data_IF_127722166509
#
_entry.id   IF_127722166509
#
_cell.length_a   1.000
_cell.length_b   1.000
_cell.length_c   1.000
_cell.angle_alpha   90.00
_cell.angle_beta   90.00
_cell.angle_gamma   90.00
#
_symmetry.space_group_name_H-M   'P 1'
#
loop_
_entity.id
_entity.type
_entity.pdbx_description
1 polymer ?
#
# COMPACT_ATOMS: atom_id res chain seq x y z
N UNK A 1 -31.32 14.69 -0.31
CA UNK A 1 -32.80 14.13 -1.00
C UNK A 1 -32.81 15.35 -2.22
N UNK A 2 -32.76 15.26 -3.60
CA UNK A 2 -33.50 15.77 -4.08
C UNK A 2 -33.51 14.38 -5.36
N UNK A 3 -35.19 14.31 -5.82
CA UNK A 3 -35.36 13.38 -6.73
C UNK A 3 -34.81 14.36 -8.41
N UNK A 4 -33.99 13.59 -9.32
CA UNK A 4 -32.89 13.55 -10.63
C UNK A 4 -34.97 13.95 -11.24
N UNK A 5 -35.17 14.94 -11.86
CA UNK A 5 -35.94 15.53 -12.70
C UNK A 5 -36.63 15.08 -14.19
N UNK A 6 -35.15 14.55 -14.90
CA UNK A 6 -35.77 14.07 -16.26
C UNK A 6 -35.14 12.99 -16.76
N UNK A 7 -36.25 11.63 -15.72
CA UNK A 7 -35.86 10.72 -16.16
C UNK A 7 -37.43 10.54 -16.33
N UNK A 8 -37.52 10.63 -18.09
CA UNK A 8 -38.93 10.44 -18.69
C UNK A 8 -39.96 9.19 -18.14
N UNK A 9 -41.02 9.81 -17.50
CA UNK A 9 -41.86 8.71 -16.56
C UNK A 9 -42.42 7.76 -17.43
N UNK A 10 -42.62 7.83 -18.69
CA UNK A 10 -43.48 6.82 -19.51
C UNK A 10 -42.98 5.47 -19.90
N UNK A 11 -42.41 4.73 -19.13
CA UNK A 11 -42.12 2.70 -19.33
C UNK A 11 -41.46 2.67 -18.01
N UNK A 12 -42.47 2.52 -17.26
CA UNK A 12 -42.37 2.06 -15.69
C UNK A 12 -42.30 0.51 -16.56
N UNK A 13 -40.96 -0.56 -15.66
CA UNK A 13 -41.27 -1.74 -15.91
C UNK A 13 -42.46 -2.57 -15.56
N UNK A 14 -43.56 -2.90 -16.29
CA UNK A 14 -44.62 -3.66 -15.98
C UNK A 14 -44.34 -5.31 -15.71
N UNK A 15 -44.83 -6.24 -14.49
CA UNK A 15 -44.46 -7.67 -15.24
C UNK A 15 -44.97 -8.39 -15.83
N UNK A 16 -44.47 -8.97 -16.26
CA UNK A 16 -45.13 -9.62 -17.43
C UNK A 16 -46.69 -10.11 -17.68
N UNK A 17 -47.39 -9.41 -18.17
CA UNK A 17 -49.08 -9.86 -18.18
C UNK A 17 -50.10 -9.33 -16.67
N UNK A 18 -49.22 -8.19 -16.22
CA UNK A 18 -50.82 -7.68 -15.15
C UNK A 18 -50.73 -5.86 -15.91
N UNK A 19 -52.00 -5.84 -15.98
CA UNK A 19 -52.54 -4.54 -16.39
C UNK A 19 -52.38 -3.80 -15.10
N UNK A 20 -52.05 -4.20 -13.75
CA UNK A 20 -52.52 -3.62 -12.73
C UNK A 20 -51.10 -3.15 -12.29
N UNK A 21 -49.65 -3.09 -13.07
CA UNK A 21 -48.69 -2.45 -13.19
C UNK A 21 -47.89 -2.13 -11.64
N UNK A 22 -47.07 -3.10 -11.07
CA UNK A 22 -45.83 -3.00 -10.01
C UNK A 22 -44.97 -1.65 -10.32
N UNK A 23 -45.14 -0.92 -9.99
CA UNK A 23 -44.32 0.11 -10.45
C UNK A 23 -43.27 -0.05 -9.27
N UNK A 24 -41.29 -0.59 -9.97
CA UNK A 24 -40.62 -0.56 -9.14
C UNK A 24 -39.60 0.63 -9.38
N UNK A 25 -39.74 1.42 -8.24
CA UNK A 25 -39.19 2.70 -8.26
C UNK A 25 -37.40 2.18 -8.11
N UNK A 26 -36.76 3.34 -8.58
CA UNK A 26 -34.97 3.03 -8.33
C UNK A 26 -34.91 3.60 -7.65
N UNK A 27 -34.50 2.30 -6.12
CA UNK A 27 -34.01 2.55 -5.03
C UNK A 27 -32.34 2.56 -5.05
N UNK A 28 -31.72 3.23 -4.62
CA UNK A 28 -30.09 3.18 -4.37
C UNK A 28 -29.95 2.71 -2.59
N UNK A 29 -30.07 1.59 -2.77
CA UNK A 29 -29.80 0.70 -1.19
C UNK A 29 -28.39 1.48 -1.09
N UNK A 30 -28.02 1.75 0.78
CA UNK A 30 -27.06 2.21 1.50
C UNK A 30 -25.95 1.67 1.01
N UNK A 31 -24.83 1.54 0.86
CA UNK A 31 -24.02 0.85 0.80
C UNK A 31 -22.63 1.11 1.30
N UNK A 32 -22.96 1.07 3.26
CA UNK A 32 -21.98 1.53 3.55
C UNK A 32 -21.45 3.03 3.58
N UNK A 33 -20.20 3.57 4.79
CA UNK A 33 -19.54 4.43 5.15
C UNK A 33 -18.52 4.87 3.76
N UNK A 34 -18.72 5.91 3.73
CA UNK A 34 -18.32 6.78 2.15
C UNK A 34 -16.50 6.75 2.59
N UNK A 35 -15.85 6.34 1.16
CA UNK A 35 -14.50 6.65 1.70
C UNK A 35 -13.81 8.24 2.35
N UNK A 36 -12.89 8.78 3.42
CA UNK A 36 -12.63 9.96 3.60
C UNK A 36 -11.23 10.23 3.20
N UNK A 37 -10.75 11.23 3.14
CA UNK A 37 -9.59 11.53 2.58
C UNK A 37 -8.53 11.93 3.48
N UNK A 38 -7.06 12.41 3.51
CA UNK A 38 -6.08 12.95 4.28
C UNK A 38 -6.26 14.24 4.05
N UNK A 39 -6.79 14.82 3.43
CA UNK A 39 -6.20 15.95 3.10
C UNK A 39 -7.81 16.87 3.52
N UNK A 40 -8.84 15.52 4.26
CA UNK A 40 -10.40 16.28 4.95
C UNK A 40 -9.44 16.26 6.51
N UNK A 41 -8.88 15.48 6.48
CA UNK A 41 -8.37 15.29 8.19
C UNK A 41 -7.75 16.89 8.40
N UNK A 42 -7.24 17.15 7.80
CA UNK A 42 -6.11 18.24 8.12
C UNK A 42 -7.11 19.43 7.75
N UNK A 43 -7.84 19.95 6.87
CA UNK A 43 -8.95 20.53 6.54
C UNK A 43 -9.69 20.99 7.81
N UNK A 44 -9.84 19.59 8.69
CA UNK A 44 -11.00 19.97 10.15
C UNK A 44 -10.13 20.10 10.83
N UNK A 45 -8.32 19.62 11.01
CA UNK A 45 -8.11 19.77 12.02
C UNK A 45 -6.33 20.81 11.61
N UNK A 46 -6.72 21.91 11.41
CA UNK A 46 -5.40 23.35 10.40
C UNK A 46 -4.40 23.44 12.18
N UNK A 47 -3.29 23.41 11.54
CA UNK A 47 -2.17 23.34 12.49
C UNK A 47 -2.14 22.28 13.47
N UNK A 48 -2.85 20.81 13.27
CA UNK A 48 -3.23 20.15 14.59
C UNK A 48 -2.56 18.77 13.73
N UNK A 49 -1.65 18.29 13.95
CA UNK A 49 -0.99 17.07 13.68
C UNK A 49 -2.44 15.93 14.43
N UNK A 50 -1.99 14.72 13.95
CA UNK A 50 -2.73 13.42 14.71
C UNK A 50 -2.87 13.10 16.36
N UNK A 51 -4.12 13.52 17.16
CA UNK A 51 -3.54 13.94 18.31
C UNK A 51 -3.46 12.36 18.89
N UNK A 52 -2.52 12.26 19.97
CA UNK A 52 -1.93 11.16 20.92
C UNK A 52 -2.14 11.34 22.18
N UNK A 53 -2.98 10.23 22.71
CA UNK A 53 -3.08 10.16 23.83
C UNK A 53 -2.29 9.69 25.02
N UNK A 54 -1.33 10.13 25.73
CA UNK A 54 -0.15 9.86 26.46
C UNK A 54 -0.77 9.66 28.00
N UNK A 55 -0.69 8.07 29.04
CA UNK A 55 -0.86 8.13 30.28
C UNK A 55 0.28 8.97 30.94
N UNK A 56 -0.09 9.50 31.71
CA UNK A 56 0.44 10.25 33.24
C UNK A 56 1.41 9.38 33.57
N UNK A 57 2.79 10.20 33.62
CA UNK A 57 3.77 9.26 34.42
C UNK A 57 3.22 8.76 36.04
N UNK A 58 2.84 7.56 36.65
CA UNK A 58 3.35 7.08 37.71
C UNK A 58 4.29 7.93 38.93
N UNK A 59 4.16 8.18 39.81
CA UNK A 59 5.17 8.38 40.77
C UNK A 59 6.75 7.25 40.88
N UNK A 60 7.35 8.03 40.67
CA UNK A 60 8.81 7.62 40.75
C UNK A 60 8.88 6.89 39.28
N UNK A 61 8.08 6.93 37.97
CA UNK A 61 8.64 6.56 36.97
C UNK A 61 9.95 7.25 35.99
N UNK A 62 10.53 6.32 35.57
CA UNK A 62 11.81 6.40 35.06
C UNK A 62 11.86 5.67 34.05
N UNK A 63 12.79 6.14 32.37
CA UNK A 63 13.05 5.25 31.52
C UNK A 63 13.68 4.01 32.16
N UNK A 64 14.49 3.78 32.82
CA UNK A 64 15.23 2.58 33.12
C UNK A 64 14.05 1.78 33.84
N UNK A 65 13.18 2.18 34.48
CA UNK A 65 11.42 1.63 35.15
C UNK A 65 11.12 1.15 34.03
N UNK A 66 10.61 1.84 32.86
CA UNK A 66 10.24 0.92 31.91
C UNK A 66 10.96 0.25 31.16
N UNK A 67 11.96 0.07 30.91
CA UNK A 67 13.05 -1.07 30.43
C UNK A 67 12.78 -1.60 30.97
N UNK A 68 13.37 -1.72 32.54
CA UNK A 68 13.11 -3.31 33.40
C UNK A 68 11.79 -3.73 33.64
N UNK A 69 10.98 -3.10 33.36
CA UNK A 69 8.80 -3.56 33.35
C UNK A 69 9.14 -4.08 31.80
N UNK A 70 9.24 -3.56 30.77
CA UNK A 70 9.28 -4.16 29.70
C UNK A 70 10.87 -5.46 29.09
N UNK A 71 11.39 -5.32 29.36
CA UNK A 71 12.23 -6.65 29.17
C UNK A 71 12.26 -7.62 30.51
N UNK A 72 12.01 -7.23 31.76
CA UNK A 72 11.30 -8.25 32.80
C UNK A 72 10.50 -8.84 32.77
N UNK A 73 9.09 -8.38 31.73
CA UNK A 73 8.21 -9.29 31.98
C UNK A 73 8.18 -10.05 31.45
N UNK A 74 8.89 -10.64 30.65
CA UNK A 74 9.03 -12.14 29.45
C UNK A 74 7.94 -12.35 29.03
N UNK A 75 7.15 -13.58 29.69
CA UNK A 75 5.97 -13.86 28.63
C UNK A 75 4.71 -13.63 29.97
N UNK A 76 4.58 -12.24 30.41
CA UNK A 76 3.66 -11.62 30.95
C UNK A 76 3.07 -10.56 30.09
N UNK A 77 2.11 -10.43 29.92
CA UNK A 77 1.36 -8.81 29.30
C UNK A 77 1.55 -7.83 29.69
N UNK A 78 1.66 -6.73 28.97
CA UNK A 78 2.18 -5.80 29.37
C UNK A 78 0.84 -4.73 29.28
N UNK A 79 0.65 -3.33 29.66
CA UNK A 79 -0.36 -2.62 29.23
C UNK A 79 -0.13 -2.13 27.90
N UNK A 80 -0.68 -1.49 27.43
CA UNK A 80 -0.62 -1.15 26.08
C UNK A 80 -0.12 0.83 26.18
N UNK A 81 -0.94 1.22 27.68
CA UNK A 81 -0.50 2.40 27.87
C UNK A 81 0.74 2.43 28.32
N UNK A 82 1.88 1.59 29.40
CA UNK A 82 3.11 1.51 29.39
C UNK A 82 3.81 1.64 27.74
N UNK A 83 3.40 1.23 27.28
CA UNK A 83 3.96 0.79 25.63
C UNK A 83 4.33 2.44 24.89
N UNK A 84 2.91 2.96 25.14
CA UNK A 84 2.59 4.44 24.53
C UNK A 84 2.99 5.34 24.96
N UNK A 85 3.69 4.99 26.41
CA UNK A 85 4.54 6.07 27.66
C UNK A 85 5.91 6.02 27.00
N UNK A 86 6.54 4.62 26.95
CA UNK A 86 7.72 4.15 26.80
C UNK A 86 8.31 4.91 25.40
N UNK A 87 6.98 4.77 24.36
CA UNK A 87 7.61 5.08 23.19
C UNK A 87 7.68 6.91 23.07
N UNK A 88 6.81 7.61 23.64
CA UNK A 88 6.59 8.72 23.41
C UNK A 88 8.04 9.25 24.48
N UNK A 89 8.22 8.74 25.55
CA UNK A 89 10.02 9.54 25.80
C UNK A 89 11.04 8.84 25.73
N UNK A 90 10.58 8.07 24.16
CA UNK A 90 11.92 7.44 23.05
C UNK A 90 12.14 8.57 22.03
N UNK A 91 11.04 9.45 22.08
CA UNK A 91 10.77 9.96 20.73
C UNK A 91 11.94 11.41 21.10
N UNK A 92 11.89 12.10 22.11
CA UNK A 92 12.98 13.03 22.75
C UNK A 92 14.48 12.72 22.71
N UNK A 93 14.65 11.12 22.08
CA UNK A 93 15.86 10.69 22.10
C UNK A 93 16.72 10.48 20.50
N UNK A 94 15.26 11.21 19.87
CA UNK A 94 15.49 10.73 18.14
C UNK A 94 15.37 11.89 17.12
N UNK A 95 16.39 12.70 17.41
CA UNK A 95 16.50 13.85 16.64
C UNK A 95 17.34 13.99 15.00
N UNK A 96 16.51 14.24 14.38
CA UNK A 96 16.99 14.80 13.23
C UNK A 96 16.74 16.11 12.29
N UNK A 97 17.88 16.64 11.71
CA UNK A 97 17.93 18.21 11.22
C UNK A 97 17.53 18.06 9.84
N UNK A 98 16.67 19.03 9.63
CA UNK A 98 16.52 19.21 8.12
C UNK A 98 17.02 19.94 7.01
N UNK A 99 16.99 19.45 6.25
CA UNK A 99 18.20 19.78 4.88
C UNK A 99 17.44 21.02 4.14
N UNK A 100 15.98 20.45 4.12
CA UNK A 100 15.02 21.34 3.17
C UNK A 100 13.62 21.32 4.89
N UNK A 101 12.50 22.63 4.05
CA UNK A 101 11.34 22.66 5.12
C UNK A 101 10.51 21.37 4.72
N UNK A 102 10.09 20.85 5.92
CA UNK A 102 8.60 19.76 6.27
C UNK A 102 7.59 20.17 5.78
N UNK A 103 6.99 20.06 5.10
CA UNK A 103 5.19 20.69 5.21
C UNK A 103 4.43 20.05 4.39
N UNK A 104 3.81 19.03 5.21
CA UNK A 104 2.70 18.23 4.19
C UNK A 104 1.04 18.45 4.48
N UNK A 105 0.12 18.32 3.14
CA UNK A 105 -0.95 18.67 3.63
C UNK A 105 -1.46 20.55 4.00
N UNK A 106 -0.35 21.51 4.10
CA UNK A 106 -0.38 22.52 4.54
C UNK A 106 -0.08 22.75 5.94
N UNK A 107 0.02 21.65 6.94
CA UNK A 107 0.90 21.13 8.18
C UNK A 107 2.59 21.57 7.78
N UNK A 108 3.26 22.39 8.75
CA UNK A 108 4.53 22.44 8.60
C UNK A 108 4.68 22.14 9.92
N UNK A 109 5.62 20.66 9.29
CA UNK A 109 6.57 20.04 10.78
C UNK A 109 7.52 20.79 10.90
N UNK A 110 8.40 21.51 10.41
CA UNK A 110 9.51 22.02 10.51
C UNK A 110 9.88 22.84 9.52
N UNK A 111 11.09 24.07 9.60
CA UNK A 111 11.77 24.90 9.06
C UNK A 111 13.13 24.39 8.77
N UNK A 112 13.48 24.86 7.24
CA UNK A 112 14.75 24.75 6.88
C UNK A 112 16.09 24.82 8.30
N UNK A 113 17.15 23.50 8.08
CA UNK A 113 17.52 23.59 9.18
C UNK A 113 17.49 23.68 10.68
N UNK A 114 15.94 22.94 10.94
CA UNK A 114 15.34 22.62 12.46
C UNK A 114 15.58 21.34 12.74
N UNK A 115 15.81 21.24 14.24
CA UNK A 115 16.14 20.51 14.92
C UNK A 115 14.77 19.14 14.91
N UNK A 116 13.97 18.13 14.50
CA UNK A 116 12.80 17.76 14.83
C UNK A 116 13.11 16.36 15.19
N UNK A 117 11.85 15.76 15.89
CA UNK A 117 11.93 14.43 16.09
C UNK A 117 10.44 13.95 15.88
N UNK A 118 10.05 12.82 16.32
CA UNK A 118 8.88 11.83 15.74
C UNK A 118 7.84 12.50 16.47
N UNK A 119 8.20 13.28 17.63
CA UNK A 119 6.81 13.73 18.13
C UNK A 119 6.20 15.42 17.87
N UNK A 120 7.14 15.95 17.02
CA UNK A 120 6.88 16.83 15.79
C UNK A 120 5.83 16.23 15.17
N UNK A 121 5.50 15.54 14.68
CA UNK A 121 4.44 14.81 13.81
C UNK A 121 3.31 14.75 14.70
N UNK A 122 2.83 14.66 15.52
CA UNK A 122 1.87 14.27 16.03
C UNK A 122 1.26 15.42 17.88
N UNK A 123 -0.05 15.92 18.02
CA UNK A 123 -0.69 16.57 18.59
C UNK A 123 -0.94 15.75 19.99
N UNK A 124 0.02 15.90 21.01
CA UNK A 124 0.30 15.74 22.27
C UNK A 124 -1.07 15.90 23.27
N UNK A 125 -1.98 15.30 23.65
CA UNK A 125 -3.17 14.85 25.14
C UNK A 125 -2.47 14.46 26.25
N UNK A 126 -2.14 14.95 27.03
CA UNK A 126 -1.92 13.88 28.55
C UNK A 126 -3.36 13.43 28.31
N UNK A 127 -3.61 12.10 29.20
CA UNK A 127 -4.64 10.99 29.42
C UNK A 127 -4.53 11.10 30.95
N UNK A 128 -5.13 10.06 31.56
CA UNK A 128 -5.50 9.74 32.88
C UNK A 128 -4.13 8.93 33.34
N UNK A 129 -3.91 8.88 34.75
CA UNK A 129 -3.07 7.82 34.98
C UNK A 129 -2.75 6.28 34.40
N UNK A 130 -2.05 6.25 34.12
CA UNK A 130 -1.59 4.95 33.61
C UNK A 130 -1.55 3.77 34.26
N UNK A 131 -2.10 2.33 33.83
CA UNK A 131 -2.25 1.22 35.07
C UNK A 131 -1.10 1.17 35.54
N UNK A 132 -0.91 0.38 36.59
CA UNK A 132 -0.14 0.22 37.51
C UNK A 132 0.88 -0.96 37.18
N UNK A 133 1.95 -0.81 36.99
CA UNK A 133 2.84 -2.01 36.15
C UNK A 133 3.87 -2.63 37.49
N UNK A 134 3.89 -4.02 37.41
CA UNK A 134 4.92 -4.56 38.39
C UNK A 134 6.26 -3.89 37.83
N UNK A 135 6.79 -2.93 39.11
CA UNK A 135 8.22 -2.04 39.26
C UNK A 135 8.93 -3.24 39.05
N UNK A 136 9.50 -3.87 38.16
CA UNK A 136 10.74 -4.52 38.08
C UNK A 136 12.07 -3.95 38.28
N UNK A 137 13.11 -4.65 38.61
CA UNK A 137 14.58 -3.69 38.80
C UNK A 137 14.75 -2.88 37.88
N UNK A 138 15.27 -1.67 38.13
CA UNK A 138 15.34 -0.78 36.77
C UNK A 138 16.52 -1.49 36.09
N UNK A 139 15.98 -0.98 34.68
CA UNK A 139 16.91 -1.85 33.13
C UNK A 139 17.84 -1.11 33.33
N UNK A 140 18.64 -1.30 31.96
CA UNK A 140 19.90 -0.72 31.53
C UNK A 140 19.37 0.01 30.80
N UNK A 141 19.78 1.61 31.13
CA UNK A 141 19.33 2.64 30.18
C UNK A 141 19.80 1.89 28.53
N UNK A 142 21.06 2.09 28.37
CA UNK A 142 21.54 1.41 27.28
C UNK A 142 20.68 0.19 26.35
N UNK A 143 20.05 -0.41 27.34
CA UNK A 143 19.07 -1.15 26.22
C UNK A 143 17.86 -0.55 25.87
N UNK A 144 17.24 1.11 25.39
CA UNK A 144 16.41 1.64 25.61
C UNK A 144 15.90 1.29 24.29
N UNK A 145 17.00 0.84 23.07
CA UNK A 145 16.40 0.54 21.26
C UNK A 145 16.47 -1.05 21.70
N UNK A 146 16.68 -1.87 22.16
CA UNK A 146 16.00 -3.30 22.13
C UNK A 146 14.98 -3.11 22.73
N UNK A 147 14.10 -2.53 23.72
CA UNK A 147 12.89 -2.42 24.30
C UNK A 147 11.72 -1.88 23.73
N UNK A 148 12.50 -1.05 22.67
CA UNK A 148 11.81 -0.15 22.02
C UNK A 148 11.11 -1.29 20.61
N UNK A 149 12.10 -1.82 20.07
CA UNK A 149 12.35 -3.23 19.08
C UNK A 149 11.05 -3.89 19.78
N UNK A 150 11.47 -4.10 20.62
CA UNK A 150 10.27 -5.45 21.03
C UNK A 150 9.05 -4.55 21.66
N UNK A 151 8.81 -3.88 22.29
CA UNK A 151 7.74 -3.08 21.91
C UNK A 151 6.79 -2.50 20.37
N UNK A 152 8.08 -2.23 19.48
CA UNK A 152 7.45 -2.45 18.14
C UNK A 152 7.32 -3.72 17.41
N UNK A 153 7.53 -4.62 17.86
CA UNK A 153 7.34 -6.28 17.28
C UNK A 153 5.85 -6.63 17.07
N UNK A 154 4.99 -6.39 17.64
CA UNK A 154 3.52 -6.40 17.23
C UNK A 154 3.36 -5.88 15.72
N UNK A 155 3.95 -4.67 15.26
CA UNK A 155 3.25 -3.84 14.50
C UNK A 155 3.92 -5.00 13.18
N UNK A 156 5.11 -5.34 13.45
CA UNK A 156 5.48 -6.20 11.99
C UNK A 156 5.13 -7.42 12.41
N UNK A 157 5.68 -8.42 13.17
CA UNK A 157 5.17 -9.66 13.78
C UNK A 157 3.80 -10.46 14.28
N UNK A 158 2.88 -9.62 14.21
CA UNK A 158 1.70 -9.55 14.40
C UNK A 158 0.81 -9.58 12.63
N UNK A 159 1.11 -9.88 11.96
CA UNK A 159 1.09 -9.85 10.49
C UNK A 159 0.14 -11.00 9.56
N UNK A 160 -0.74 -11.00 8.52
CA UNK A 160 -1.07 -12.42 8.24
C UNK A 160 -0.59 -12.76 7.67
N UNK A 161 0.81 -13.22 7.39
CA UNK A 161 1.65 -13.84 6.52
C UNK A 161 2.04 -14.88 6.80
N UNK A 162 2.20 -15.67 5.80
CA UNK A 162 2.59 -17.26 5.85
C UNK A 162 3.92 -17.46 6.70
N UNK A 163 3.49 -18.96 7.20
CA UNK A 163 4.03 -19.01 8.82
C UNK A 163 5.32 -18.97 8.66
N UNK A 164 5.87 -19.63 7.35
CA UNK A 164 7.42 -19.92 7.16
C UNK A 164 8.29 -18.72 6.70
N UNK A 165 7.51 -18.09 6.57
CA UNK A 165 7.74 -16.40 6.27
C UNK A 165 7.66 -15.55 7.66
N UNK A 166 6.67 -15.64 8.77
CA UNK A 166 6.98 -15.15 9.82
C UNK A 166 7.99 -15.82 10.51
N UNK A 167 8.16 -16.87 10.54
CA UNK A 167 9.55 -17.83 11.24
C UNK A 167 10.50 -17.45 11.10
N UNK A 168 11.14 -17.39 9.49
CA UNK A 168 12.00 -16.48 9.06
C UNK A 168 12.56 -15.09 9.77
N UNK A 169 11.20 -13.87 9.67
CA UNK A 169 11.31 -12.93 9.75
C UNK A 169 11.52 -12.59 11.09
N UNK A 170 10.98 -13.81 12.29
CA UNK A 170 11.23 -13.45 13.53
C UNK A 170 12.41 -13.70 14.10
N UNK A 171 13.47 -14.81 13.16
CA UNK A 171 14.93 -15.25 13.47
C UNK A 171 15.44 -13.67 13.12
N UNK A 172 15.23 -13.28 12.22
CA UNK A 172 15.88 -11.78 11.43
C UNK A 172 15.49 -10.56 12.79
N UNK A 173 14.48 -10.61 12.93
CA UNK A 173 13.91 -9.72 14.33
C UNK A 173 14.83 -9.94 15.91
N UNK A 174 14.69 -11.29 16.04
CA UNK A 174 15.94 -11.37 17.27
C UNK A 174 17.26 -10.83 16.47
N UNK A 175 17.51 -11.38 15.92
CA UNK A 175 19.03 -11.04 15.59
C UNK A 175 19.54 -9.30 15.76
N UNK A 176 18.58 -8.76 15.11
CA UNK A 176 18.14 -7.19 15.10
C UNK A 176 18.17 -6.71 16.78
N UNK A 177 17.45 -7.27 17.62
CA UNK A 177 17.62 -7.33 18.62
C UNK A 177 18.55 -7.56 19.63
N UNK A 178 19.40 -8.64 19.24
CA UNK A 178 20.82 -9.15 20.04
C UNK A 178 21.82 -8.14 19.61
N UNK A 179 21.66 -7.27 18.78
CA UNK A 179 22.68 -6.26 18.10
C UNK A 179 22.51 -4.95 18.71
N UNK A 180 21.23 -4.56 18.87
CA UNK A 180 20.87 -3.58 20.14
C UNK A 180 20.89 -3.82 21.18
N UNK A 181 21.05 -5.13 21.81
CA UNK A 181 21.86 -5.39 23.25
C UNK A 181 23.27 -5.44 23.56
N UNK A 182 24.06 -5.65 22.21
CA UNK A 182 25.28 -5.76 22.19
C UNK A 182 25.22 -7.12 22.47
N UNK A 183 24.72 -8.31 22.90
CA UNK A 183 24.96 -9.85 23.18
C UNK A 183 23.64 -10.51 22.92
N UNK A 184 24.00 -11.69 23.37
CA UNK A 184 23.12 -12.57 22.91
C UNK A 184 21.87 -12.50 24.34
N UNK A 185 20.47 -12.47 23.56
CA UNK A 185 19.60 -12.22 24.53
C UNK A 185 18.62 -14.04 24.66
N UNK A 186 17.47 -13.74 25.44
CA UNK A 186 16.51 -14.93 25.36
C UNK A 186 15.24 -14.73 24.99
N UNK A 187 14.89 -13.27 24.39
CA UNK A 187 13.59 -12.69 24.65
C UNK A 187 12.93 -13.28 22.98
N UNK A 188 11.56 -13.76 23.37
CA UNK A 188 11.07 -14.06 21.83
C UNK A 188 10.07 -13.04 21.04
N UNK A 189 10.69 -12.45 20.33
CA UNK A 189 9.33 -11.19 19.84
C UNK A 189 8.34 -12.15 19.05
N UNK A 190 8.76 -12.87 18.53
CA UNK A 190 7.50 -13.59 17.89
C UNK A 190 6.45 -13.83 18.97
N UNK A 191 6.86 -14.21 20.26
CA UNK A 191 5.73 -14.49 21.48
C UNK A 191 5.27 -13.60 22.05
N UNK A 192 6.27 -12.52 22.11
CA UNK A 192 5.54 -10.60 22.60
C UNK A 192 4.73 -10.39 21.79
N UNK A 193 5.17 -10.68 20.44
CA UNK A 193 3.88 -9.96 19.31
C UNK A 193 2.99 -10.69 19.44
N UNK A 194 2.53 -11.97 19.76
CA UNK A 194 1.51 -12.89 19.51
C UNK A 194 0.56 -12.41 21.27
N UNK A 195 0.95 -12.00 22.12
CA UNK A 195 0.52 -11.95 23.50
C UNK A 195 -0.17 -10.50 23.27
N UNK A 196 0.78 -9.43 22.67
CA UNK A 196 0.33 -8.02 21.91
C UNK A 196 -0.25 -7.57 21.37
N UNK A 197 -0.86 -8.78 20.24
CA UNK A 197 -1.78 -8.79 19.00
C UNK A 197 -2.33 -7.51 19.02
N UNK A 198 -3.22 -7.16 20.04
CA UNK A 198 -4.27 -6.22 20.47
C UNK A 198 -4.07 -4.57 20.20
N UNK A 199 -2.64 -4.67 20.06
CA UNK A 199 -2.27 -3.10 20.17
C UNK A 199 -2.22 -2.99 18.84
N UNK A 200 -2.00 -3.54 17.72
CA UNK A 200 -2.68 -3.35 16.88
C UNK A 200 -3.82 -2.49 16.34
N UNK A 201 -4.59 -2.60 17.31
CA UNK A 201 -6.22 -2.01 16.89
C UNK A 201 -5.99 -0.51 18.17
N UNK A 202 -5.14 -0.66 18.88
CA UNK A 202 -5.29 1.40 19.84
C UNK A 202 -4.31 1.68 18.83
N UNK A 203 -5.29 3.25 18.66
CA UNK A 203 -5.06 4.85 17.60
C UNK A 203 -3.25 5.06 18.49
N UNK A 204 -3.55 5.17 19.62
CA UNK A 204 -2.01 5.92 20.01
C UNK A 204 -0.97 5.11 19.47
N UNK A 205 -0.86 3.94 19.80
CA UNK A 205 0.05 2.82 19.61
C UNK A 205 0.62 3.03 18.14
N UNK A 206 -0.57 2.60 17.38
CA UNK A 206 -0.34 2.80 15.77
C UNK A 206 0.04 4.58 14.74
N UNK A 207 -0.30 5.62 15.67
CA UNK A 207 0.00 7.01 15.78
C UNK A 207 1.38 6.87 15.47
N UNK A 208 1.75 6.82 16.93
CA UNK A 208 3.32 6.63 17.63
C UNK A 208 4.18 5.18 16.28
N UNK A 209 3.90 4.75 16.66
CA UNK A 209 4.67 4.08 15.31
C UNK A 209 4.18 4.47 14.00
N UNK A 210 3.70 4.96 13.57
CA UNK A 210 3.74 5.78 12.19
C UNK A 210 4.45 6.91 12.13
N UNK A 211 4.01 7.87 13.04
CA UNK A 211 5.24 8.68 13.60
C UNK A 211 6.43 8.67 13.08
N UNK A 212 7.40 7.08 14.14
CA UNK A 212 8.49 6.88 13.71
C UNK A 212 8.80 6.41 12.87
N UNK A 213 7.98 5.63 12.25
CA UNK A 213 8.27 5.26 10.84
C UNK A 213 8.49 6.19 9.89
N UNK A 214 7.22 7.54 9.88
CA UNK A 214 7.48 8.80 8.78
C UNK A 214 8.86 9.46 8.93
N UNK A 215 9.41 9.68 10.23
CA UNK A 215 10.80 10.25 10.61
C UNK A 215 12.03 9.42 10.05
N UNK A 216 12.06 8.45 10.58
CA UNK A 216 13.14 7.25 9.89
C UNK A 216 13.04 7.30 8.73
N UNK A 217 11.88 7.04 7.60
CA UNK A 217 11.78 7.19 6.13
C UNK A 217 12.05 8.34 5.78
N UNK A 218 11.72 9.01 6.64
CA UNK A 218 12.86 10.75 6.19
C UNK A 218 14.62 10.69 5.85
N UNK A 219 14.75 10.49 7.51
CA UNK A 219 16.07 10.27 7.56
C UNK A 219 16.89 9.30 7.64
N UNK A 220 16.92 8.33 6.47
CA UNK A 220 16.91 7.38 5.93
C UNK A 220 18.71 6.66 6.12
N UNK A 221 19.78 8.07 6.93
CA UNK A 221 21.11 8.04 6.89
C UNK A 221 20.86 7.64 9.00
N UNK A 222 19.96 8.20 9.04
CA UNK A 222 20.01 8.63 10.78
C UNK A 222 20.96 6.84 11.84
N UNK A 223 20.85 7.65 13.16
CA UNK A 223 21.68 6.53 13.80
C UNK A 223 20.80 5.34 14.06
N UNK A 224 19.78 5.72 14.78
CA UNK A 224 18.64 4.44 14.73
C UNK A 224 17.76 4.40 13.34
N UNK A 225 18.23 4.70 12.31
CA UNK A 225 17.59 4.10 10.97
C UNK A 225 17.04 2.31 11.04
N UNK A 226 18.03 1.73 11.32
CA UNK A 226 17.49 -0.20 11.92
C UNK A 226 16.42 -0.22 12.28
N UNK A 227 15.78 0.92 13.29
CA UNK A 227 14.71 0.69 14.03
C UNK A 227 13.45 0.39 12.82
N UNK A 228 13.66 1.02 11.70
CA UNK A 228 12.72 1.53 10.59
C UNK A 228 11.94 -0.32 10.35
N UNK A 229 12.88 -1.30 10.48
CA UNK A 229 12.66 -2.77 10.29
C UNK A 229 11.17 -3.05 10.84
N UNK A 230 11.20 -2.55 12.14
CA UNK A 230 10.05 -2.89 13.01
C UNK A 230 8.67 -2.35 12.56
N UNK A 231 8.81 -1.00 11.97
CA UNK A 231 7.76 -0.02 11.77
C UNK A 231 7.12 -0.24 10.30
N UNK A 232 8.16 -0.41 9.12
CA UNK A 232 7.81 -0.50 7.95
C UNK A 232 6.33 -0.74 7.21
N UNK A 233 5.91 -1.90 7.66
CA UNK A 233 4.64 -2.21 7.76
C UNK A 233 3.84 -0.57 8.02
N UNK A 234 3.60 0.38 8.56
CA UNK A 234 3.12 1.40 8.67
C UNK A 234 2.46 2.27 7.29
N UNK A 235 3.78 2.19 6.86
CA UNK A 235 3.83 2.66 5.68
C UNK A 235 2.97 1.94 4.68
N UNK A 236 1.74 2.43 3.87
CA UNK A 236 1.04 2.24 2.81
C UNK A 236 0.37 1.25 3.06
N UNK A 237 -0.18 0.92 4.98
CA UNK A 237 -1.06 0.01 5.59
C UNK A 237 -2.10 0.65 5.13
N UNK A 238 -2.81 -0.78 4.43
CA UNK A 238 -4.32 -0.81 4.41
C UNK A 238 -4.57 0.18 3.15
N UNK A 239 -3.70 0.62 1.94
CA UNK A 239 -3.36 1.59 0.72
C UNK A 239 -2.99 0.02 -0.16
N UNK A 240 -3.96 -1.26 -0.84
CA UNK A 240 -3.51 -2.35 -1.30
C UNK A 240 -3.54 -1.81 -2.60
N UNK A 241 -5.25 -0.56 -3.07
CA UNK A 241 -4.98 -0.14 -4.41
C UNK A 241 -3.87 0.80 -5.52
N UNK A 242 -3.11 1.77 -4.04
CA UNK A 242 -1.94 2.36 -4.41
C UNK A 242 -1.10 1.25 -5.03
N UNK A 243 -0.79 -0.04 -3.98
CA UNK A 243 0.24 -0.86 -4.51
C UNK A 243 -0.34 -1.84 -5.84
N UNK A 244 -1.60 -1.84 -6.48
CA UNK A 244 -2.05 -2.12 -7.28
C UNK A 244 -1.81 -1.30 -8.41
N UNK A 245 -1.99 -0.15 -8.35
CA UNK A 245 -1.42 0.79 -9.56
C UNK A 245 -0.05 0.63 -9.52
N UNK A 246 0.64 0.64 -8.83
CA UNK A 246 1.96 0.76 -8.92
C UNK A 246 2.62 -0.88 -9.83
N UNK A 247 1.94 -2.12 -9.15
CA UNK A 247 2.15 -3.38 -9.43
C UNK A 247 1.71 -3.21 -11.03
N UNK A 248 0.74 -2.81 -11.57
CA UNK A 248 0.64 -3.45 -12.78
C UNK A 248 0.92 -2.30 -14.02
N UNK A 249 1.43 -1.02 -13.26
CA UNK A 249 2.04 -0.23 -14.41
C UNK A 249 3.30 -0.75 -14.56
N UNK A 250 3.90 -1.30 -13.47
CA UNK A 250 5.71 -1.75 -13.53
C UNK A 250 5.10 -3.11 -14.47
N UNK A 251 4.28 -3.58 -14.25
CA UNK A 251 4.11 -5.07 -15.44
C UNK A 251 3.96 -4.76 -16.80
N UNK A 252 2.80 -3.70 -17.63
CA UNK A 252 2.72 -3.48 -18.36
C UNK A 252 3.62 -2.53 -18.79
N UNK A 253 4.82 -2.06 -18.42
CA UNK A 253 5.86 -0.82 -18.85
C UNK A 253 4.87 0.26 -18.80
N UNK A 254 3.63 0.62 -18.78
CA UNK A 254 2.79 1.89 -18.97
C UNK A 254 3.06 2.98 -18.35
N UNK A 255 2.61 4.08 -18.65
CA UNK A 255 2.54 5.07 -17.37
C UNK A 255 0.87 5.02 -17.37
N UNK A 256 0.55 6.30 -16.17
CA UNK A 256 -0.57 6.30 -15.69
C UNK A 256 -1.76 6.81 -16.73
N UNK A 257 -1.22 7.85 -17.67
CA UNK A 257 -1.92 8.17 -18.90
C UNK A 257 -2.40 7.45 -19.71
N UNK A 258 -0.94 6.46 -19.83
CA UNK A 258 -1.24 4.98 -21.05
C UNK A 258 -2.17 4.24 -20.34
N UNK A 259 -1.68 3.58 -18.99
CA UNK A 259 -2.38 2.76 -18.40
C UNK A 259 -4.47 2.79 -18.88
N UNK A 260 -4.60 4.67 -18.05
CA UNK A 260 -5.83 5.02 -18.26
C UNK A 260 -6.89 4.43 -19.22
N UNK A 261 -6.26 4.94 -20.18
CA UNK A 261 -6.33 4.54 -21.77
C UNK A 261 -7.28 2.74 -22.12
N UNK A 262 -7.06 1.98 -21.18
CA UNK A 262 -7.20 0.43 -21.11
C UNK A 262 -8.20 0.62 -20.26
N UNK A 263 -8.77 1.58 -19.04
CA UNK A 263 -10.33 1.06 -18.57
C UNK A 263 -11.31 1.28 -19.55
N UNK A 264 -11.99 0.47 -19.92
CA UNK A 264 -12.88 0.24 -20.18
C UNK A 264 -14.43 -0.03 -19.52
N UNK A 265 -14.77 -0.42 -18.35
CA UNK A 265 -15.97 0.30 -17.40
C UNK A 265 -15.92 1.64 -16.60
N UNK A 266 -17.08 2.04 -16.59
CA UNK A 266 -17.29 3.05 -15.99
C UNK A 266 -16.84 2.75 -14.37
N UNK A 267 -17.39 1.35 -13.80
CA UNK A 267 -16.45 1.28 -12.11
C UNK A 267 -15.33 1.14 -11.95
N UNK A 268 -14.54 0.73 -13.20
CA UNK A 268 -12.92 0.96 -12.54
C UNK A 268 -12.36 2.18 -13.03
N UNK A 269 -12.91 3.05 -13.93
CA UNK A 269 -12.72 4.54 -13.98
C UNK A 269 -13.31 5.26 -12.80
N UNK A 270 -14.35 5.06 -11.86
CA UNK A 270 -14.55 5.46 -11.03
C UNK A 270 -13.78 5.22 -9.34
N UNK A 271 -13.34 3.80 -9.55
CA UNK A 271 -12.10 3.44 -8.56
C UNK A 271 -10.94 4.13 -8.53
N UNK A 272 -10.74 4.23 -10.25
CA UNK A 272 -9.07 5.03 -10.87
C UNK A 272 -8.89 6.65 -9.95
N UNK A 273 -10.23 7.22 -10.12
CA UNK A 273 -10.63 8.75 -9.75
C UNK A 273 -10.39 8.83 -8.17
N UNK A 274 -11.36 7.60 -7.43
CA UNK A 274 -10.87 7.74 -6.30
C UNK A 274 -9.76 7.54 -5.56
N UNK A 275 -9.22 6.81 -6.25
CA UNK A 275 -7.52 6.67 -6.04
C UNK A 275 -6.88 8.04 -6.14
N UNK A 276 -6.86 8.32 -7.59
CA UNK A 276 -6.53 9.55 -8.22
C UNK A 276 -6.68 11.14 -7.91
N UNK A 277 -7.47 11.02 -6.40
CA UNK A 277 -7.84 12.68 -6.07
C UNK A 277 -6.74 13.24 -5.95
N UNK A 278 -7.06 14.92 -6.75
CA UNK A 278 -5.92 15.65 -6.78
C UNK A 278 -5.45 15.94 -5.34
N UNK A 279 -4.40 16.68 -5.18
CA UNK A 279 -3.88 17.53 -3.74
C UNK A 279 -3.66 16.49 -2.51
N UNK A 280 -3.86 14.88 -2.75
CA UNK A 280 -3.75 13.77 -1.79
C UNK A 280 -2.16 13.27 -1.40
N UNK A 281 -1.59 14.32 -2.51
CA UNK A 281 0.14 14.03 -2.32
C UNK A 281 0.38 12.89 -1.96
N UNK A 282 0.18 11.44 -2.81
CA UNK A 282 0.22 10.38 -2.95
C UNK A 282 1.76 10.04 -3.71
N UNK A 283 1.94 10.91 -4.53
CA UNK A 283 3.59 10.97 -4.79
C UNK A 283 4.38 12.04 -4.26
N UNK A 284 4.01 12.10 -3.19
CA UNK A 284 4.75 12.93 -2.34
C UNK A 284 5.41 12.02 -1.08
N UNK A 285 6.89 11.93 -1.02
CA UNK A 285 7.38 10.79 -0.20
C UNK A 285 7.15 10.96 1.15
N UNK A 286 7.45 12.31 1.74
CA UNK A 286 7.66 12.91 3.12
C UNK A 286 6.06 13.29 3.52
N UNK A 287 4.96 12.66 2.76
CA UNK A 287 3.35 12.94 3.45
C UNK A 287 3.03 12.53 4.35
N UNK A 288 1.90 12.79 4.86
CA UNK A 288 0.80 12.02 5.44
C UNK A 288 0.43 10.69 5.17
N UNK A 289 -0.05 10.73 3.80
CA UNK A 289 -0.64 10.15 3.08
C UNK A 289 -0.06 8.59 2.80
N UNK A 290 0.82 8.00 2.76
CA UNK A 290 1.02 7.07 2.92
C UNK A 290 0.89 6.09 4.45
N UNK A 291 1.02 7.09 5.66
CA UNK A 291 0.51 6.92 6.79
C UNK A 291 -1.26 6.79 7.25
N UNK A 292 -2.18 7.39 6.09
CA UNK A 292 -3.72 7.58 6.39
C UNK A 292 -4.29 6.22 7.47
N UNK A 293 -4.05 5.17 7.12
CA UNK A 293 -4.65 4.35 8.17
C UNK A 293 -3.96 4.06 9.20
N UNK A 294 -2.46 4.24 9.28
CA UNK A 294 -1.94 3.94 10.57
C UNK A 294 -1.59 4.46 11.58
N UNK A 295 -2.37 6.45 10.84
CA UNK A 295 -2.48 7.62 11.75
C UNK A 295 -3.96 7.40 12.19
N UNK A 296 -4.77 6.44 11.09
CA UNK A 296 -6.32 7.02 11.47
C UNK A 296 -6.53 8.41 11.31
N UNK A 297 -6.72 8.83 9.71
CA UNK A 297 -6.54 10.36 9.11
C UNK A 297 -7.80 9.87 8.34
N UNK A 298 -8.17 8.74 8.32
CA UNK A 298 -9.54 8.13 7.80
C UNK A 298 -10.33 7.50 8.51
N UNK A 299 -11.77 7.53 8.40
CA UNK A 299 -12.47 6.62 9.15
C UNK A 299 -12.53 5.26 8.10
N UNK A 300 -12.70 5.19 6.55
CA UNK A 300 -12.53 4.13 5.60
C UNK A 300 -11.44 5.16 4.58
N UNK A 301 -9.98 4.08 4.48
CA UNK A 301 -9.47 4.76 3.68
C UNK A 301 -9.62 4.73 1.96
N UNK A 302 -9.59 5.44 1.03
CA UNK A 302 -9.90 5.64 -0.07
C UNK A 302 -8.75 4.83 -1.37
N UNK A 303 -7.87 3.75 -0.56
CA UNK A 303 -7.31 3.29 -1.37
C UNK A 303 -6.87 1.89 -0.61
N UNK A 304 -7.94 1.57 0.47
CA UNK A 304 -8.27 -0.51 0.11
C UNK A 304 -8.84 -0.80 -0.68
N UNK A 305 -8.62 -1.58 -0.81
CA UNK A 305 -8.93 -3.02 -2.07
C UNK A 305 -10.71 -3.02 -2.05
N UNK A 306 -11.14 -2.99 -0.73
CA UNK A 306 -12.26 -3.09 -0.54
C UNK A 306 -12.95 -1.83 -1.16
N UNK A 307 -12.06 -0.86 -1.09
CA UNK A 307 -13.10 0.70 -1.66
C UNK A 307 -12.80 0.69 -2.72
N UNK A 308 -12.04 0.05 -3.50
CA UNK A 308 -11.93 -0.03 -4.86
C UNK A 308 -11.55 -1.67 -5.65
N UNK A 309 -12.66 -2.35 -5.28
CA UNK A 309 -12.97 -3.90 -5.89
C UNK A 309 -12.62 -4.32 -7.22
N UNK A 310 -13.15 -2.98 -7.56
CA UNK A 310 -13.18 -3.34 -9.34
C UNK A 310 -11.96 -3.14 -9.77
N UNK A 311 -11.26 -2.02 -9.50
CA UNK A 311 -9.79 -1.43 -10.22
C UNK A 311 -8.71 -3.00 -9.55
N UNK A 312 -9.17 -3.44 -8.07
CA UNK A 312 -8.37 -4.37 -7.79
C UNK A 312 -8.10 -5.51 -8.36
N UNK A 313 -9.63 -6.38 -8.91
CA UNK A 313 -9.73 -6.93 -9.61
C UNK A 313 -9.29 -7.37 -10.82
N UNK A 314 -9.49 -5.97 -11.68
CA UNK A 314 -9.03 -5.60 -12.79
C UNK A 314 -7.61 -5.91 -12.90
N UNK A 315 -6.60 -5.12 -12.08
CA UNK A 315 -5.13 -5.54 -11.94
C UNK A 315 -4.81 -6.74 -11.72
N UNK A 316 -5.38 -7.89 -11.18
CA UNK A 316 -5.05 -9.29 -10.53
C UNK A 316 -5.34 -9.74 -11.71
N UNK A 317 -6.58 -10.16 -12.30
CA UNK A 317 -6.72 -10.41 -13.59
C UNK A 317 -6.12 -10.66 -14.76
N UNK A 318 -5.48 -9.50 -14.72
CA UNK A 318 -4.30 -8.78 -16.09
C UNK A 318 -3.57 -9.61 -15.11
N UNK A 319 -2.75 -9.60 -13.68
CA UNK A 319 -1.49 -9.84 -13.28
C UNK A 319 -1.58 -11.83 -13.79
N UNK A 320 -2.71 -12.71 -13.07
CA UNK A 320 -2.86 -13.72 -13.13
C UNK A 320 -2.42 -14.43 -14.99
N UNK A 321 -3.44 -14.14 -15.51
CA UNK A 321 -2.86 -13.82 -17.27
C UNK A 321 -1.30 -14.09 -17.38
N UNK A 322 -0.80 -13.06 -16.45
CA UNK A 322 0.59 -12.75 -16.97
C UNK A 322 1.62 -13.79 -15.79
N UNK A 323 1.21 -14.64 -15.36
CA UNK A 323 1.68 -15.28 -13.66
C UNK A 323 2.36 -15.19 -13.28
N UNK A 324 1.82 -14.23 -12.89
CA UNK A 324 2.11 -13.14 -11.70
C UNK A 324 1.85 -14.08 -10.22
N UNK A 325 2.63 -14.46 -9.41
CA UNK A 325 2.35 -15.21 -7.94
C UNK A 325 1.82 -13.98 -7.17
N UNK A 326 2.19 -12.89 -6.87
CA UNK A 326 0.85 -12.08 -6.55
C UNK A 326 -0.44 -11.89 -6.71
N UNK A 327 -0.42 -11.80 -8.16
CA UNK A 327 -2.12 -11.51 -8.19
C UNK A 327 -2.76 -13.57 -8.14
N UNK A 328 -2.13 -14.17 -8.68
CA UNK A 328 -2.54 -15.69 -8.17
C UNK A 328 -2.91 -15.95 -6.82
N UNK A 329 -2.42 -15.29 -5.75
CA UNK A 329 -2.57 -15.54 -4.75
C UNK A 329 -3.41 -14.44 -3.84
N UNK A 330 -3.76 -13.34 -4.85
CA UNK A 330 -4.06 -12.41 -3.99
C UNK A 330 -5.86 -12.43 -4.26
N UNK A 331 -6.47 -12.02 -3.25
CA UNK A 331 -8.04 -12.13 -2.50
C UNK A 331 -9.02 -11.57 -3.82
N UNK A 332 -10.04 -12.60 -3.90
CA UNK A 332 -11.43 -11.62 -4.43
C UNK A 332 -12.09 -10.71 -3.51
N UNK A 333 -12.69 -9.20 -3.71
CA UNK A 333 -12.51 -7.89 -2.95
C UNK A 333 -14.04 -7.75 -3.31
N UNK A 334 -14.88 -7.79 -2.40
CA UNK A 334 -16.12 -6.96 -2.81
C UNK A 334 -17.02 -7.91 -3.77
N UNK A 335 -18.24 -7.47 -3.79
CA UNK A 335 -19.68 -8.27 -5.16
C UNK A 335 -19.44 -7.32 -5.84
N UNK A 336 -18.33 -7.50 -7.36
CA UNK A 336 -18.52 -6.73 -8.13
C UNK A 336 -19.07 -7.33 -9.46
N UNK A 337 -19.41 -6.83 -10.69
CA UNK A 337 -19.34 -6.92 -11.63
C UNK A 337 -18.00 -7.75 -12.55
N UNK A 338 -17.73 -9.43 -12.41
CA UNK A 338 -16.83 -9.48 -12.33
C UNK A 338 -16.97 -9.69 -14.39
N UNK A 339 -18.00 -10.21 -14.66
CA UNK A 339 -17.53 -10.44 -16.24
C UNK A 339 -16.76 -9.57 -17.07
N UNK A 340 -17.81 -8.17 -17.09
CA UNK A 340 -16.96 -7.18 -17.46
C UNK A 340 -15.82 -6.46 -17.16
N UNK A 341 -15.65 -6.73 -16.02
CA UNK A 341 -13.80 -6.94 -15.74
C UNK A 341 -12.87 -7.52 -16.18
N UNK A 342 -13.39 -8.67 -16.05
CA UNK A 342 -12.36 -9.94 -16.47
C UNK A 342 -12.18 -9.79 -18.24
N UNK A 343 -13.61 -9.52 -19.03
CA UNK A 343 -13.61 -9.23 -20.36
C UNK A 343 -12.42 -8.22 -20.79
N UNK A 344 -12.91 -6.69 -20.28
CA UNK A 344 -11.73 -5.84 -20.05
C UNK A 344 -10.20 -6.13 -20.26
N UNK A 345 -10.28 -7.13 -19.20
CA UNK A 345 -8.77 -7.65 -18.75
C UNK A 345 -8.25 -8.29 -19.78
N UNK A 346 -8.94 -9.23 -20.46
CA UNK A 346 -8.37 -10.31 -20.85
C UNK A 346 -8.50 -9.79 -22.09
N UNK A 347 -9.19 -8.37 -22.98
CA UNK A 347 -8.79 -7.84 -24.40
C UNK A 347 -7.33 -7.32 -24.11
N UNK A 348 -6.84 -6.48 -23.31
CA UNK A 348 -5.48 -5.84 -22.45
C UNK A 348 -4.70 -6.72 -22.61
N UNK A 349 -4.72 -8.17 -22.03
CA UNK A 349 -3.82 -9.11 -22.34
C UNK A 349 -3.24 -9.98 -23.53
N UNK A 350 -4.55 -9.51 -24.22
CA UNK A 350 -4.39 -10.07 -25.45
C UNK A 350 -3.32 -9.44 -26.41
N UNK A 351 -4.35 -8.44 -26.50
CA UNK A 351 -3.42 -6.98 -27.17
C UNK A 351 -1.75 -6.71 -26.96
N UNK A 352 -1.76 -6.53 -25.28
CA UNK A 352 -0.01 -6.82 -25.30
C UNK A 352 0.77 -7.88 -25.23
N UNK A 353 0.10 -9.09 -24.78
CA UNK A 353 0.72 -9.99 -25.39
C UNK A 353 1.17 -11.02 -26.57
N UNK A 354 -0.25 -10.26 -27.64
CA UNK A 354 0.28 -10.15 -29.06
C UNK A 354 1.69 -9.37 -29.52
N UNK A 355 1.30 -7.65 -29.43
CA UNK A 355 2.06 -6.92 -29.98
C UNK A 355 3.07 -6.65 -28.82
N UNK A 356 4.27 -7.06 -29.03
CA UNK A 356 5.58 -6.54 -28.26
C UNK A 356 6.31 -5.50 -28.65
N UNK A 357 7.23 -4.27 -28.40
CA UNK A 357 7.61 -3.50 -28.84
C UNK A 357 9.22 -4.18 -28.28
N UNK A 358 9.37 -4.85 -29.16
CA UNK A 358 10.66 -5.43 -29.50
C UNK A 358 11.76 -4.70 -30.07
N UNK A 359 12.88 -3.95 -29.75
CA UNK A 359 13.74 -3.52 -30.43
C UNK A 359 15.02 -3.85 -30.40
N UNK A 360 16.05 -3.97 -31.00
CA UNK A 360 17.14 -3.71 -30.78
C UNK A 360 17.88 -2.85 -29.97
N UNK A 361 18.07 -3.18 -28.63
CA UNK A 361 18.71 -2.01 -27.82
C UNK A 361 20.13 -2.03 -27.97
N UNK A 362 20.69 -3.08 -28.58
CA UNK A 362 22.55 -3.06 -28.68
C UNK A 362 22.76 -2.70 -30.34
N UNK A 363 23.45 -2.01 -30.62
CA UNK A 363 24.14 -2.24 -32.32
C UNK A 363 25.64 -1.85 -31.78
N UNK A 364 26.49 -2.54 -33.44
CA UNK A 364 27.83 -2.27 -33.45
C UNK A 364 27.79 -0.82 -33.68
N UNK A 365 28.39 0.06 -33.24
CA UNK A 365 28.99 1.41 -33.91
C UNK A 365 29.39 1.48 -35.44
N UNK A 366 28.02 1.95 -36.10
CA UNK A 366 28.13 2.23 -37.61
C UNK A 366 27.49 1.06 -38.26
N UNK A 367 26.26 0.70 -37.53
CA UNK A 367 25.69 -0.52 -38.15
C UNK A 367 24.34 0.30 -38.67
N UNK A 368 23.56 -0.24 -39.45
CA UNK A 368 21.98 -0.01 -40.00
C UNK A 368 21.24 0.20 -38.80
N UNK A 369 21.50 -0.80 -37.76
CA UNK A 369 20.49 -1.12 -36.83
C UNK A 369 20.32 0.37 -35.72
N UNK A 370 21.83 0.76 -35.65
CA UNK A 370 21.55 1.96 -35.25
C UNK A 370 20.58 2.94 -35.59
N UNK A 371 19.87 3.72 -33.82
CA UNK A 371 18.39 4.55 -34.09
C UNK A 371 18.61 5.35 -35.25
N UNK A 372 19.82 6.28 -35.85
CA UNK A 372 20.18 7.38 -36.51
C UNK A 372 20.36 6.62 -37.49
N UNK A 373 20.76 5.39 -38.11
CA UNK A 373 20.51 4.81 -39.01
C UNK A 373 18.85 3.94 -39.20
N UNK A 374 18.28 3.50 -38.47
CA UNK A 374 17.09 2.94 -38.54
C UNK A 374 15.99 4.15 -38.95
N UNK A 375 16.07 4.79 -38.48
CA UNK A 375 14.90 6.35 -38.66
C UNK A 375 14.86 6.59 -40.43
N UNK A 376 16.27 7.10 -40.55
CA UNK A 376 16.62 6.78 -42.33
C UNK A 376 15.56 5.92 -42.80
N UNK A 377 15.60 4.50 -42.23
CA UNK A 377 15.23 3.53 -43.59
C UNK A 377 13.68 3.57 -42.72
N UNK A 378 13.10 3.33 -42.49
CA UNK A 378 11.49 3.89 -41.63
C UNK A 378 11.42 4.77 -42.81
N UNK A 379 11.58 5.76 -42.44
CA UNK A 379 11.16 7.07 -43.51
C UNK A 379 11.42 7.09 -45.00
N UNK A 380 12.55 6.38 -45.52
CA UNK A 380 11.95 5.62 -46.85
C UNK A 380 11.72 4.73 -47.25
N UNK A 381 11.15 4.02 -46.47
CA UNK A 381 10.12 2.65 -46.49
C UNK A 381 8.66 3.54 -46.33
N UNK A 382 8.31 4.57 -45.35
CA UNK A 382 7.17 5.21 -45.19
C UNK A 382 6.75 6.50 -46.53
N UNK A 383 8.04 6.53 -47.54
CA UNK A 383 7.72 7.11 -48.71
C UNK A 383 7.65 6.80 -49.85
N UNK A 384 7.64 5.43 -49.79
CA UNK A 384 7.61 4.55 -50.77
C UNK A 384 6.65 3.23 -51.44
N UNK A 385 5.40 3.53 -50.26
CA UNK A 385 4.67 2.90 -50.74
C UNK A 385 2.99 3.11 -49.92
N UNK A 386 2.19 3.20 -50.38
CA UNK A 386 0.83 3.23 -49.69
C UNK A 386 0.24 1.43 -49.36
N UNK A 387 0.04 1.27 -48.35
CA UNK A 387 -0.54 -0.02 -48.01
C UNK A 387 -1.90 -0.02 -48.43
N UNK A 388 -1.75 -0.74 -50.01
CA UNK A 388 -3.07 -1.08 -50.27
C UNK A 388 -3.64 -2.48 -50.01
N UNK A 389 -4.63 -2.25 -48.76
CA UNK A 389 -5.18 -3.44 -48.65
C UNK A 389 -6.05 -4.19 -49.90
N UNK A 390 -5.64 -5.05 -50.40
CA UNK A 390 -5.93 -5.66 -50.99
C UNK A 390 -6.42 -7.29 -50.49
N UNK A 391 -8.09 -7.18 -50.14
CA UNK A 391 -7.72 -8.41 -48.99
C UNK A 391 -8.54 -9.16 -50.32
N UNK A 392 -7.69 -10.66 -50.58
CA UNK A 392 -7.58 -11.94 -51.25
C UNK A 392 -8.00 -12.75 -50.36
N UNK A 393 -9.38 -13.36 -50.71
CA UNK A 393 -9.87 -13.91 -50.00
C UNK A 393 -9.32 -15.93 -50.19
N UNK A 394 -8.04 -16.08 -51.26
CA UNK A 394 -7.56 -17.16 -51.33
C UNK A 394 -6.56 -17.66 -49.82
N UNK A 395 -6.26 -17.01 -49.07
CA UNK A 395 -4.82 -17.42 -47.91
C UNK A 395 -5.44 -17.90 -47.00
N UNK A 396 -6.38 -18.15 -46.36
CA UNK A 396 -7.18 -18.46 -45.02
C UNK A 396 -7.10 -19.55 -45.23
N UNK A 397 -7.24 -20.81 -46.45
CA UNK A 397 -8.02 -21.92 -46.90
C UNK A 397 -6.54 -23.05 -46.67
N UNK A 398 -5.21 -22.78 -47.43
CA UNK A 398 -3.83 -22.90 -47.48
C UNK A 398 -3.23 -23.51 -46.18
N UNK A 399 -3.64 -21.95 -45.59
CA UNK A 399 -2.85 -22.52 -43.74
C UNK A 399 -3.73 -23.60 -43.30
N UNK A 400 -4.59 -23.95 -43.37
CA UNK A 400 -5.61 -24.72 -42.54
C UNK A 400 -5.26 -26.24 -43.13
N UNK A 401 -4.87 -26.38 -43.79
CA UNK A 401 -4.53 -27.60 -44.76
C UNK A 401 -3.12 -28.42 -44.45
N UNK A 402 -2.18 -27.74 -43.97
CA UNK A 402 -1.08 -27.88 -43.48
C UNK A 402 -0.34 -28.52 -41.98
N UNK A 403 -2.02 -28.31 -41.35
CA UNK A 403 -1.52 -29.05 -39.72
C UNK A 403 -2.40 -30.54 -39.90
N UNK A 404 -2.28 -31.00 -40.76
CA UNK A 404 -3.22 -32.56 -41.04
C UNK A 404 -1.86 -33.54 -41.54
N UNK A 405 -0.49 -33.43 -41.27
CA UNK A 405 -0.35 -34.72 -41.50
C UNK A 405 0.96 -35.51 -40.75
N UNK A 406 0.71 -36.21 -40.10
CA UNK A 406 1.19 -36.94 -39.03
C UNK A 406 3.25 -37.35 -39.19
N UNK A 407 3.89 -36.40 -37.66
CA UNK A 407 5.04 -36.67 -37.66
C UNK A 407 5.77 -38.03 -37.68
N UNK A 408 6.33 -38.96 -38.99
CA UNK A 408 7.03 -40.13 -38.72
C UNK A 408 8.07 -39.72 -39.38
N UNK A 409 9.36 -40.39 -39.00
CA UNK A 409 10.99 -40.90 -40.15
C UNK A 409 11.74 -40.06 -39.70
N UNK A 410 12.64 -39.95 -38.58
CA UNK A 410 14.47 -40.39 -38.66
C UNK A 410 15.40 -39.88 -38.58
N UNK A 411 16.56 -39.50 -38.22
CA UNK A 411 16.95 -41.14 -37.33
C UNK A 411 18.78 -40.00 -36.42
N UNK A 412 18.85 -41.02 -35.61
CA UNK A 412 19.96 -41.23 -35.04
C UNK A 412 21.30 -40.55 -35.30
N UNK A 413 22.02 -39.66 -35.05
CA UNK A 413 23.41 -39.78 -34.71
C UNK A 413 23.92 -38.47 -33.72
#
# INVERSE_FOLDING_TARGET
MAANPDLDLAVAPTRRGRADGFRIENYQLEDGQEATYTSTYFADNPNVGPTVRIPRSLPGETLETLIGAILGAGQNVIDVGLAIRYMWLCFERITGRLDAAWVTHGEAVGAVGAEVTPSNLLHYVEAEEGEPYAGGNPGNAGQWLRALALVLSPIRLNSQLRREYLDALTVRYKATLEEFAGMRINDSPGTFALQHAAWNQNTNFLRLSAALDMFLFKFKDHEYSKLWFSTVTCRFRDCAGIGDLRFILKILGLNLTEFSQWIWTASIADDLKRILRPNEEIDKRDSFTPYTASMRLCSKSPYFATANPNLHIFVHAIGCANLRIRSINSQMVGDVNLADTVANAAVLNYVRGSRYNLQPEFYRQGSSMAPDAARAVIEVQSASGSLDLEMSEGGVLEGMQRAVEPADTYPHT
#
